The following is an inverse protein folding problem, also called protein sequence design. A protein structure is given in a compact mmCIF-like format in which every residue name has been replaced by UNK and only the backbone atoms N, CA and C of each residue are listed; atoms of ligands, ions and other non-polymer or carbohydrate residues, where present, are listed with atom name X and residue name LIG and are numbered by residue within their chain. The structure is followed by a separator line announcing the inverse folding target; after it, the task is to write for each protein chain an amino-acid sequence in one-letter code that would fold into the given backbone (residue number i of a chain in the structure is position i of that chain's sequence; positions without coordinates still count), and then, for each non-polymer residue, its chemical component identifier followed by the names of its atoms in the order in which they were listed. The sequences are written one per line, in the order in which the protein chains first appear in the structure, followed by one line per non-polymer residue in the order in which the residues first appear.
data_IF_756106638650
#
_entry.id   IF_756106638650
#
_cell.length_a   1.000
_cell.length_b   1.000
_cell.length_c   1.000
_cell.angle_alpha   90.00
_cell.angle_beta   90.00
_cell.angle_gamma   90.00
#
_symmetry.space_group_name_H-M   'P 1'
#
loop_
_entity.id
_entity.type
_entity.pdbx_description
1 polymer ?
#
# COMPACT_ATOMS: atom_id res chain seq x y z
N UNK A 1 6.20 5.72 10.49
CA UNK A 1 5.23 4.74 10.90
C UNK A 1 5.17 5.83 12.36
N UNK A 2 3.83 5.90 12.81
CA UNK A 2 3.31 6.08 14.23
C UNK A 2 2.33 5.37 14.84
N UNK A 3 2.53 4.48 16.01
CA UNK A 3 1.83 3.41 16.66
C UNK A 3 0.56 4.37 17.31
N UNK A 4 -0.55 4.54 17.55
CA UNK A 4 -1.93 4.95 18.28
C UNK A 4 -2.89 4.24 18.78
N UNK A 5 -2.73 4.47 20.18
CA UNK A 5 -3.63 3.66 21.21
C UNK A 5 -5.04 3.83 21.10
N UNK A 6 -5.65 4.61 20.48
CA UNK A 6 -6.91 4.96 20.14
C UNK A 6 -7.85 4.98 19.06
N UNK A 7 -8.38 5.37 17.96
CA UNK A 7 -9.32 5.37 17.03
C UNK A 7 -9.08 5.85 16.32
N UNK A 8 -8.49 5.32 14.71
CA UNK A 8 -7.90 5.80 13.88
C UNK A 8 -9.15 5.77 13.07
N UNK A 9 -9.29 7.20 12.36
CA UNK A 9 -10.28 7.69 11.12
C UNK A 9 -9.39 7.79 9.96
N UNK A 10 -10.20 6.90 8.86
CA UNK A 10 -9.55 7.19 7.45
C UNK A 10 -10.63 8.56 7.49
N UNK A 11 -9.95 8.67 5.86
CA UNK A 11 -10.46 9.51 5.00
C UNK A 11 -12.08 9.91 4.28
N UNK A 12 -12.63 8.46 4.97
CA UNK A 12 -14.13 8.63 4.55
C UNK A 12 -14.91 8.57 5.86
N UNK A 13 -14.45 9.24 6.90
CA UNK A 13 -14.67 9.08 8.47
C UNK A 13 -15.28 7.93 9.16
N UNK A 14 -14.38 6.55 8.63
CA UNK A 14 -14.60 5.44 9.03
C UNK A 14 -13.64 5.22 10.03
N UNK A 15 -14.22 4.68 11.27
CA UNK A 15 -12.75 3.75 12.00
C UNK A 15 -12.08 2.95 11.02
N UNK A 16 -10.79 2.62 11.31
CA UNK A 16 -9.46 1.67 10.74
C UNK A 16 -8.88 1.93 11.17
N UNK A 17 -7.70 0.47 11.06
CA UNK A 17 -6.63 0.32 11.43
C UNK A 17 -5.35 0.72 11.49
N UNK A 18 -5.54 1.35 10.33
CA UNK A 18 -4.14 2.31 9.69
C UNK A 18 -4.87 3.36 9.04
N UNK A 19 -4.08 4.31 9.25
CA UNK A 19 -3.99 5.73 8.06
C UNK A 19 -2.76 6.27 7.57
N UNK A 20 -2.82 6.61 6.31
CA UNK A 20 -1.56 7.15 5.45
C UNK A 20 -2.22 8.51 4.89
N UNK A 21 -1.09 9.59 5.90
CA UNK A 21 -1.11 10.97 4.91
C UNK A 21 0.05 11.49 4.21
N UNK A 22 -0.29 11.54 3.10
CA UNK A 22 0.12 12.25 2.11
C UNK A 22 0.83 13.20 2.31
N UNK A 23 -0.04 14.17 2.87
CA UNK A 23 1.07 15.65 3.54
C UNK A 23 1.98 15.51 4.66
N UNK A 24 1.97 14.21 5.07
CA UNK A 24 3.04 14.55 6.02
C UNK A 24 3.59 13.50 5.97
N UNK A 25 3.60 12.57 5.21
CA UNK A 25 4.67 10.89 5.20
C UNK A 25 4.86 10.18 6.26
N UNK A 26 3.28 10.50 7.03
CA UNK A 26 3.17 9.48 8.03
C UNK A 26 2.46 8.10 7.88
N UNK A 27 2.62 7.37 8.69
CA UNK A 27 1.56 6.03 8.63
C UNK A 27 1.50 6.02 9.85
N UNK A 28 0.24 5.62 9.86
CA UNK A 28 -0.54 5.59 11.63
C UNK A 28 -0.72 4.46 11.70
N UNK A 29 -0.98 3.54 12.72
CA UNK A 29 -1.34 2.24 12.83
C UNK A 29 -1.75 2.19 14.49
N UNK A 30 -2.87 1.49 14.06
CA UNK A 30 -2.92 1.12 15.86
C UNK A 30 -2.53 0.10 16.89
N UNK A 31 -1.69 0.36 17.62
CA UNK A 31 -1.07 0.13 18.40
C UNK A 31 -1.37 -1.37 19.21
N UNK A 32 -2.56 -1.95 19.07
CA UNK A 32 -3.08 -3.23 19.53
C UNK A 32 -2.44 -4.17 18.19
N UNK A 33 -2.23 -4.13 17.20
CA UNK A 33 -2.11 -4.77 16.17
C UNK A 33 -0.85 -5.32 16.31
N UNK A 34 -0.32 -6.75 15.74
CA UNK A 34 0.98 -7.50 15.50
C UNK A 34 0.67 -8.96 15.02
N UNK A 35 1.68 -9.68 15.01
CA UNK A 35 2.09 -10.63 13.59
C UNK A 35 1.16 -10.35 12.10
N UNK A 36 0.25 -10.64 11.92
CA UNK A 36 0.14 -11.34 10.38
C UNK A 36 -1.07 -9.83 10.25
N UNK A 37 -1.77 -9.70 11.30
CA UNK A 37 -2.75 -8.30 11.26
C UNK A 37 -1.74 -7.65 10.99
N UNK A 38 -0.81 -6.95 11.71
CA UNK A 38 -0.29 -5.94 11.48
C UNK A 38 0.64 -5.45 10.13
N UNK A 39 0.68 -6.49 9.98
CA UNK A 39 2.36 -6.52 8.49
C UNK A 39 0.96 -6.35 7.27
N UNK A 40 -0.27 -7.17 7.37
CA UNK A 40 -1.24 -6.34 6.62
C UNK A 40 -1.29 -5.12 6.28
N UNK A 41 -2.30 -4.70 7.18
CA UNK A 41 -2.25 -3.15 7.86
C UNK A 41 -1.33 -2.15 7.55
N UNK A 42 0.13 -2.90 7.70
CA UNK A 42 0.98 -1.90 7.45
C UNK A 42 1.51 -1.88 5.57
N UNK A 43 1.61 -2.89 5.28
CA UNK A 43 1.50 -3.06 3.54
C UNK A 43 0.86 -2.44 2.98
N UNK A 44 -0.38 -2.28 3.35
CA UNK A 44 -1.72 -1.68 2.80
C UNK A 44 -1.81 -0.60 2.87
N UNK A 45 -1.08 0.62 4.07
CA UNK A 45 -0.73 1.67 3.79
C UNK A 45 0.62 2.11 3.24
N UNK A 46 1.34 1.35 3.28
CA UNK A 46 2.36 1.79 2.39
C UNK A 46 2.24 1.08 0.83
N UNK A 47 0.89 0.62 0.81
CA UNK A 47 0.91 1.05 -0.55
C UNK A 47 0.11 2.09 -1.26
N UNK A 48 -0.74 2.84 -0.29
CA UNK A 48 -1.10 4.11 -0.57
C UNK A 48 -0.11 4.83 -1.03
N UNK A 49 1.21 4.84 0.33
CA UNK A 49 2.16 5.69 -0.16
C UNK A 49 2.76 5.86 -1.21
N UNK A 50 3.35 4.46 -1.67
CA UNK A 50 3.75 4.55 -2.62
C UNK A 50 3.28 5.06 -4.24
N UNK A 51 1.55 4.62 -4.07
CA UNK A 51 1.04 4.97 -5.27
C UNK A 51 0.95 6.49 -5.05
N UNK A 52 0.94 7.21 -4.44
CA UNK A 52 1.19 8.65 -4.35
C UNK A 52 2.28 8.84 -4.34
N UNK A 53 3.98 8.63 -4.25
CA UNK A 53 4.91 8.92 -4.12
C UNK A 53 5.31 8.66 -5.52
N UNK A 54 5.06 7.33 -6.10
CA UNK A 54 5.45 7.45 -7.04
C UNK A 54 4.82 7.74 -8.60
N UNK A 55 3.78 8.80 -8.36
CA UNK A 55 2.90 9.06 -9.50
C UNK A 55 1.79 8.27 -10.15
N UNK A 56 1.46 7.19 -9.15
CA UNK A 56 0.80 6.25 -9.95
C UNK A 56 -1.02 6.18 -10.35
N UNK A 57 -1.22 7.17 -8.78
CA UNK A 57 -2.37 8.02 -8.57
C UNK A 57 -3.27 8.26 -9.89
N UNK A 58 -3.09 9.70 -10.36
CA UNK A 58 -2.97 9.58 -11.97
C UNK A 58 -2.98 8.81 -13.26
N UNK A 59 -2.27 7.58 -13.29
CA UNK A 59 -2.22 6.68 -14.24
C UNK A 59 -3.60 6.17 -13.79
N UNK A 60 -3.74 5.92 -12.03
CA UNK A 60 -5.17 4.72 -11.91
C UNK A 60 -6.07 5.64 -12.15
N UNK A 61 -6.15 6.91 -11.98
CA UNK A 61 -7.42 7.51 -12.34
C UNK A 61 -7.71 7.59 -13.55
N UNK A 62 -6.86 7.31 -14.51
CA UNK A 62 -7.33 7.53 -16.34
C UNK A 62 -8.00 6.16 -16.43
N UNK A 63 -8.02 5.31 -15.90
CA UNK A 63 -8.49 3.74 -16.25
C UNK A 63 -9.46 3.51 -15.42
N UNK A 64 -10.05 4.11 -14.81
CA UNK A 64 -11.31 4.10 -14.03
C UNK A 64 -12.59 5.61 -13.79
N UNK A 65 -13.79 5.71 -13.74
CA UNK A 65 -14.45 6.53 -13.96
C UNK A 65 -14.00 6.73 -12.29
N UNK A 66 -13.97 8.48 -12.08
CA UNK A 66 -13.89 9.05 -11.07
C UNK A 66 -14.83 8.63 -9.68
N UNK A 67 -16.12 8.37 -10.21
CA UNK A 67 -16.96 7.55 -8.60
C UNK A 67 -16.25 6.60 -8.08
N UNK A 68 -15.14 5.63 -8.76
CA UNK A 68 -14.44 4.32 -8.28
C UNK A 68 -12.75 4.91 -8.57
N UNK A 69 -12.34 5.61 -8.17
CA UNK A 69 -11.60 6.43 -8.07
C UNK A 69 -10.75 5.84 -6.57
N UNK A 70 -11.47 5.96 -5.55
CA UNK A 70 -11.15 5.72 -4.02
C UNK A 70 -11.10 3.52 -4.02
N UNK A 71 -12.28 3.30 -4.55
CA UNK A 71 -12.14 1.88 -4.70
C UNK A 71 -11.09 1.27 -5.37
N UNK A 72 -10.73 1.71 -6.16
CA UNK A 72 -9.46 1.29 -7.07
C UNK A 72 -8.19 1.35 -6.46
N UNK A 73 -8.07 1.99 -5.80
CA UNK A 73 -6.75 2.68 -5.14
C UNK A 73 -6.79 2.14 -3.65
N UNK A 74 -8.07 1.35 -3.24
CA UNK A 74 -7.99 0.49 -1.92
C UNK A 74 -7.75 -1.16 -2.70
N UNK A 75 -8.67 -1.30 -3.68
CA UNK A 75 -8.38 -2.53 -4.17
C UNK A 75 -6.86 -2.52 -4.65
N UNK A 76 -6.05 -1.75 -5.09
CA UNK A 76 -4.79 -2.23 -5.28
C UNK A 76 -3.99 -2.06 -4.05
N UNK A 77 -4.23 -1.93 -2.95
CA UNK A 77 -3.42 -2.00 -1.49
C UNK A 77 -4.03 -2.88 -0.78
N UNK A 78 -4.81 -3.95 -1.59
CA UNK A 78 -5.70 -4.60 -0.55
C UNK A 78 -5.03 -5.60 -1.26
N UNK A 79 -4.87 -5.68 -2.55
CA UNK A 79 -3.70 -6.75 -3.55
C UNK A 79 -2.73 -7.17 -2.58
N UNK A 80 -1.63 -5.67 -2.69
CA UNK A 80 -0.28 -6.08 -1.85
C UNK A 80 -0.08 -6.84 -0.64
N UNK A 81 -1.27 -5.85 0.01
CA UNK A 81 -1.02 -6.33 1.81
C UNK A 81 -1.53 -7.99 1.28
N UNK A 82 -2.33 -8.34 1.11
CA UNK A 82 -2.76 -9.98 0.45
C UNK A 82 -2.22 -11.06 -0.05
N UNK A 83 -1.56 -10.42 -1.02
CA UNK A 83 -0.38 -11.45 -1.52
C UNK A 83 0.95 -11.33 -1.79
N UNK A 84 1.36 -9.74 -1.82
CA UNK A 84 2.44 -9.40 -2.08
C UNK A 84 3.59 -10.52 -1.35
N UNK A 85 3.61 -11.27 -0.10
CA UNK A 85 4.57 -11.86 0.83
C UNK A 85 4.50 -13.16 -0.15
N UNK A 86 3.23 -13.65 -0.60
CA UNK A 86 2.61 -14.91 -1.58
C UNK A 86 3.76 -15.06 -2.21
N UNK A 87 3.69 -13.52 -3.79
CA UNK A 87 4.08 -13.56 -5.04
C UNK A 87 5.98 -13.49 -4.50
N UNK A 88 6.05 -12.87 -3.71
CA UNK A 88 7.57 -12.53 -3.51
C UNK A 88 8.15 -14.00 -2.98
N UNK A 89 7.65 -14.56 -1.73
CA UNK A 89 8.20 -15.96 -1.33
C UNK A 89 7.94 -17.09 -2.42
N UNK A 90 7.01 -17.11 -3.15
CA UNK A 90 7.85 -18.16 -4.59
C UNK A 90 8.29 -17.74 -5.71
N UNK A 91 8.53 -16.36 -6.00
CA UNK A 91 9.33 -16.03 -6.43
C UNK A 91 10.71 -16.27 -6.01
N UNK A 92 10.95 -15.89 -4.68
CA UNK A 92 12.47 -16.49 -3.97
C UNK A 92 12.68 -18.08 -4.58
N UNK A 93 11.45 -18.55 -4.26
CA UNK A 93 11.54 -19.77 -3.88
C UNK A 93 12.27 -20.78 -5.22
N UNK A 94 11.37 -20.22 -6.17
CA UNK A 94 11.79 -21.02 -7.76
C UNK A 94 12.95 -20.45 -8.38
N UNK A 95 13.17 -18.81 -7.98
CA UNK A 95 14.45 -18.41 -8.32
C UNK A 95 15.70 -18.41 -7.82
N UNK A 96 15.57 -19.51 -6.34
CA UNK A 96 17.18 -19.33 -6.11
C UNK A 96 17.60 -18.54 -5.46
N UNK A 97 19.06 -18.40 -6.31
CA UNK A 97 19.86 -17.85 -5.86
C UNK A 97 20.13 -16.26 -7.10
N UNK A 98 18.75 -16.60 -7.35
CA UNK A 98 19.17 -15.73 -9.30
C UNK A 98 17.86 -14.27 -8.39
N UNK A 99 16.95 -15.08 -7.29
CA UNK A 99 16.50 -13.84 -6.97
C UNK A 99 17.02 -12.16 -6.59
N UNK A 100 16.57 -11.61 -6.43
CA UNK A 100 16.77 -10.11 -6.16
C UNK A 100 15.84 -9.16 -5.93
N UNK A 101 16.65 -8.13 -4.95
CA UNK A 101 15.62 -7.18 -4.88
C UNK A 101 15.29 -6.42 -6.34
N UNK A 102 14.54 -5.96 -6.40
CA UNK A 102 13.87 -5.02 -7.69
C UNK A 102 13.47 -3.63 -7.10
N UNK A 103 14.13 -2.64 -7.41
CA UNK A 103 13.91 -1.20 -7.06
C UNK A 103 12.45 -0.55 -7.64
N UNK A 104 11.94 0.19 -7.05
CA UNK A 104 10.67 0.91 -7.47
C UNK A 104 11.08 1.61 -9.05
N UNK A 105 10.53 1.59 -10.07
CA UNK A 105 10.84 2.25 -11.29
C UNK A 105 10.51 3.62 -11.32
N UNK A 106 9.50 4.05 -10.45
CA UNK A 106 9.02 5.44 -10.25
C UNK A 106 8.30 6.05 -11.43
N UNK A 107 7.88 6.96 -11.43
CA UNK A 107 7.35 7.97 -12.37
C UNK A 107 7.81 7.86 -13.68
N UNK A 108 9.09 7.90 -14.23
CA UNK A 108 10.03 7.88 -15.69
C UNK A 108 9.41 6.84 -16.08
N UNK A 109 8.92 5.76 -15.54
CA UNK A 109 8.12 4.50 -16.81
C UNK A 109 7.17 5.13 -17.09
N UNK A 110 6.41 5.82 -16.81
CA UNK A 110 4.99 6.38 -17.36
C UNK A 110 5.79 7.50 -18.55
N UNK A 111 6.60 7.74 -18.97
CA UNK A 111 7.32 8.32 -20.05
C UNK A 111 8.40 7.77 -21.12
N UNK A 112 8.38 6.84 -20.48
CA UNK A 112 9.11 5.81 -21.39
C UNK A 112 8.63 5.07 -22.47
#
# INVERSE_FOLDING_TARGET
MSPHDSVLIDRTGNRTLGVSDYSTHIISISNNLHGELLNRVFIHELGHCVMFSYGLLPELHRMVKKRYWVDAEEWCCNLLSDYSCFVIGTARDILGNQFTYVAPIGAERMIA
#
